data_IF_551691568707
#
_entry.id   IF_551691568707
#
_cell.length_a   1.000
_cell.length_b   1.000
_cell.length_c   1.000
_cell.angle_alpha   90.00
_cell.angle_beta   90.00
_cell.angle_gamma   90.00
#
_symmetry.space_group_name_H-M   'P 1'
#
loop_
_entity.id
_entity.type
_entity.pdbx_description
1 polymer ?
#
# COMPACT_ATOMS: atom_id res chain seq x y z
N UNK A 1 -16.42 -16.19 -0.72
CA UNK A 1 -16.83 -15.89 -2.41
C UNK A 1 -15.49 -16.52 -3.01
N UNK A 2 -15.91 -17.39 -3.98
CA UNK A 2 -15.25 -18.50 -4.60
C UNK A 2 -15.46 -17.75 -6.64
N UNK A 3 -14.18 -17.51 -6.78
CA UNK A 3 -14.48 -16.60 -8.06
C UNK A 3 -13.56 -18.14 -8.79
N UNK A 4 -14.39 -18.51 -9.96
CA UNK A 4 -14.45 -19.34 -11.24
C UNK A 4 -13.06 -18.82 -12.23
N UNK A 5 -13.63 -17.80 -12.68
CA UNK A 5 -13.49 -16.97 -13.59
C UNK A 5 -13.68 -15.53 -13.57
N UNK A 6 -12.39 -15.09 -13.17
CA UNK A 6 -11.48 -13.80 -13.12
C UNK A 6 -11.33 -13.34 -14.21
N UNK A 7 -11.65 -11.84 -14.36
CA UNK A 7 -11.40 -10.84 -15.60
C UNK A 7 -10.85 -9.76 -14.90
N UNK A 8 -9.20 -9.46 -15.55
CA UNK A 8 -8.66 -8.25 -15.57
C UNK A 8 -8.46 -7.62 -16.54
N UNK A 9 -8.84 -6.14 -16.30
CA UNK A 9 -8.90 -5.22 -17.15
C UNK A 9 -8.09 -4.15 -17.16
N UNK A 10 -6.47 -4.28 -17.76
CA UNK A 10 -5.52 -3.40 -16.98
C UNK A 10 -4.94 -4.46 -16.34
N UNK A 11 -3.34 -4.95 -16.68
CA UNK A 11 -2.65 -5.72 -16.00
C UNK A 11 -1.55 -5.36 -15.92
N UNK A 12 -1.13 -4.10 -14.87
CA UNK A 12 -0.16 -4.06 -14.55
C UNK A 12 0.75 -4.53 -13.26
N UNK A 13 1.19 -3.55 -12.70
CA UNK A 13 2.28 -3.99 -11.19
C UNK A 13 0.75 -4.79 -10.29
N UNK A 14 0.08 -4.24 -9.90
CA UNK A 14 -1.29 -4.55 -8.59
C UNK A 14 -1.83 -5.69 -9.56
N UNK A 15 -2.47 -5.74 -10.54
CA UNK A 15 -3.42 -5.98 -11.40
C UNK A 15 -2.56 -8.04 -11.12
N UNK A 16 -1.33 -7.49 -11.73
CA UNK A 16 -0.55 -8.63 -11.94
C UNK A 16 -0.28 -9.76 -10.33
N UNK A 17 0.26 -8.62 -9.86
CA UNK A 17 0.60 -9.06 -7.89
C UNK A 17 -1.25 -10.00 -7.76
N UNK A 18 -2.33 -9.37 -8.12
CA UNK A 18 -3.68 -10.42 -7.63
C UNK A 18 -3.61 -11.52 -8.59
N UNK A 19 -3.19 -11.32 -9.55
CA UNK A 19 -3.73 -12.57 -10.41
C UNK A 19 -2.20 -13.20 -10.17
N UNK A 20 -1.28 -13.22 -9.65
CA UNK A 20 -0.04 -14.49 -9.29
C UNK A 20 -0.82 -15.07 -7.89
N UNK A 21 -1.34 -14.37 -6.62
CA UNK A 21 -1.55 -14.63 -5.44
C UNK A 21 -2.92 -15.46 -5.56
N UNK A 22 -3.82 -15.36 -6.46
CA UNK A 22 -4.91 -15.87 -6.85
C UNK A 22 -4.84 -17.28 -8.00
N UNK A 23 -3.83 -17.17 -8.52
CA UNK A 23 -3.44 -18.76 -8.92
C UNK A 23 -2.49 -19.34 -8.07
N UNK A 24 -1.87 -18.82 -7.11
CA UNK A 24 -1.21 -19.47 -5.98
C UNK A 24 -2.09 -20.28 -4.90
N UNK A 25 -3.30 -19.68 -4.44
CA UNK A 25 -4.25 -19.91 -3.88
C UNK A 25 -5.06 -21.03 -4.51
N UNK A 26 -4.98 -20.53 -5.45
CA UNK A 26 -6.24 -21.90 -6.71
C UNK A 26 -5.69 -21.52 -8.06
N UNK A 27 -4.69 -22.85 -8.10
CA UNK A 27 -4.03 -23.23 -9.84
C UNK A 27 -5.24 -23.58 -10.57
N UNK A 28 -6.51 -23.89 -10.74
CA UNK A 28 -7.66 -23.74 -11.45
C UNK A 28 -8.18 -22.83 -11.71
N UNK A 29 -7.79 -21.55 -11.05
CA UNK A 29 -8.91 -20.29 -11.24
C UNK A 29 -8.68 -20.21 -12.81
N UNK A 30 -9.89 -19.94 -13.46
CA UNK A 30 -9.66 -19.04 -15.06
C UNK A 30 -9.43 -17.65 -14.88
N UNK A 31 -8.27 -17.53 -15.47
CA UNK A 31 -8.20 -15.54 -15.32
C UNK A 31 -7.82 -15.38 -16.76
N UNK A 32 -8.88 -14.62 -17.09
CA UNK A 32 -8.70 -13.95 -18.77
C UNK A 32 -8.12 -12.35 -18.20
N UNK A 33 -7.89 -11.56 -19.62
CA UNK A 33 -7.22 -10.34 -19.53
C UNK A 33 -7.45 -9.65 -20.48
N UNK A 34 -7.44 -8.17 -20.40
CA UNK A 34 -7.13 -7.00 -21.95
C UNK A 34 -6.41 -5.89 -20.83
N UNK A 35 -5.63 -5.65 -21.73
CA UNK A 35 -4.72 -4.18 -21.69
C UNK A 35 -4.33 -3.55 -22.48
N UNK A 36 -3.43 -2.12 -22.44
CA UNK A 36 -2.75 -1.25 -23.68
C UNK A 36 -2.92 -1.61 -24.68
N UNK A 37 -1.77 -2.70 -24.43
CA UNK A 37 -0.32 -3.29 -25.19
C UNK A 37 -0.96 -4.78 -25.22
N UNK A 38 -0.77 -5.43 -26.44
CA UNK A 38 -0.37 -7.03 -26.41
C UNK A 38 0.86 -7.31 -25.91
N UNK A 39 2.17 -6.98 -25.78
CA UNK A 39 3.09 -7.48 -25.07
C UNK A 39 2.83 -7.68 -23.23
N UNK A 40 2.18 -7.03 -23.09
CA UNK A 40 1.45 -7.22 -21.51
C UNK A 40 0.55 -8.65 -21.89
N UNK A 41 -0.07 -9.22 -22.29
CA UNK A 41 -0.56 -9.94 -22.53
C UNK A 41 0.12 -11.13 -23.21
N UNK A 42 1.12 -11.16 -23.85
CA UNK A 42 2.14 -12.19 -24.15
C UNK A 42 2.95 -12.48 -23.37
N UNK A 43 3.17 -11.00 -21.64
CA UNK A 43 4.10 -11.65 -20.41
C UNK A 43 3.54 -12.50 -19.49
N UNK A 44 2.16 -11.83 -19.86
CA UNK A 44 1.32 -12.42 -18.47
C UNK A 44 0.65 -13.86 -19.21
N UNK A 45 0.97 -14.24 -19.97
CA UNK A 45 0.25 -15.75 -20.76
C UNK A 45 1.55 -16.50 -20.50
N UNK A 46 2.76 -15.89 -21.17
CA UNK A 46 4.45 -16.53 -20.85
C UNK A 46 4.49 -16.97 -19.48
N UNK A 47 4.29 -16.32 -18.31
CA UNK A 47 4.19 -16.55 -16.70
C UNK A 47 2.62 -17.24 -16.29
N UNK A 48 1.55 -17.78 -17.41
CA UNK A 48 0.85 -19.08 -17.02
C UNK A 48 0.01 -17.98 -15.75
N UNK A 49 0.14 -16.95 -16.15
CA UNK A 49 -0.88 -16.13 -14.96
C UNK A 49 -2.32 -15.96 -15.60
N UNK A 50 -2.53 -15.76 -17.17
CA UNK A 50 -4.11 -15.73 -17.18
C UNK A 50 -4.30 -17.10 -18.85
N UNK A 51 -5.02 -16.74 -19.12
CA UNK A 51 -5.30 -17.62 -20.30
C UNK A 51 -5.45 -17.66 -21.72
N UNK A 52 -5.42 -16.17 -22.16
CA UNK A 52 -5.80 -15.75 -22.87
C UNK A 52 -4.48 -15.25 -23.58
N UNK A 53 -4.00 -15.28 -24.81
CA UNK A 53 -2.82 -14.91 -25.27
C UNK A 53 -2.95 -14.10 -26.21
N UNK A 54 -4.11 -13.33 -26.28
CA UNK A 54 -4.63 -12.12 -27.16
C UNK A 54 -4.99 -11.00 -26.50
N UNK A 55 -5.17 -9.70 -27.35
CA UNK A 55 -6.26 -8.63 -26.25
C UNK A 55 -7.34 -9.11 -26.85
N UNK A 56 -8.54 -9.04 -25.56
CA UNK A 56 -9.56 -9.25 -25.27
C UNK A 56 -10.48 -8.27 -25.40
N UNK A 57 -11.21 -8.41 -26.66
CA UNK A 57 -12.56 -7.33 -26.50
C UNK A 57 -13.43 -7.57 -25.19
N UNK A 58 -14.43 -6.56 -24.34
CA UNK A 58 -14.96 -6.27 -23.11
C UNK A 58 -15.88 -7.52 -22.77
N UNK A 59 -16.72 -7.88 -24.19
CA UNK A 59 -17.91 -8.83 -24.45
C UNK A 59 -17.26 -10.18 -23.70
N UNK A 60 -15.83 -10.67 -24.23
CA UNK A 60 -15.48 -11.26 -23.46
C UNK A 60 -15.34 -11.90 -21.79
N UNK A 61 -15.64 -10.52 -21.50
CA UNK A 61 -15.65 -10.48 -19.67
C UNK A 61 -17.31 -10.80 -19.32
N UNK A 62 -17.86 -11.70 -20.04
CA UNK A 62 -19.93 -11.21 -19.87
C UNK A 62 -19.63 -12.29 -18.53
N UNK A 63 -19.18 -13.66 -18.47
CA UNK A 63 -19.31 -14.50 -18.16
C UNK A 63 -18.43 -14.89 -16.71
N UNK A 64 -17.49 -13.61 -16.60
CA UNK A 64 -16.72 -13.40 -15.45
C UNK A 64 -17.80 -13.46 -13.93
N UNK A 65 -16.93 -13.93 -12.89
CA UNK A 65 -17.53 -14.14 -11.66
C UNK A 65 -17.16 -12.53 -11.23
N UNK A 66 -15.87 -11.88 -11.32
CA UNK A 66 -15.57 -10.82 -10.92
C UNK A 66 -14.47 -10.12 -11.61
N UNK A 67 -14.62 -8.70 -12.19
CA UNK A 67 -14.01 -8.12 -12.91
C UNK A 67 -13.30 -7.18 -12.14
N UNK A 68 -12.08 -6.95 -12.26
CA UNK A 68 -10.99 -6.50 -11.30
C UNK A 68 -10.00 -5.13 -13.06
N UNK A 69 -10.63 -3.82 -12.48
CA UNK A 69 -10.29 -2.31 -13.17
C UNK A 69 -9.39 -1.88 -12.77
N UNK A 70 -7.98 -2.41 -13.46
CA UNK A 70 -6.63 -2.16 -13.02
C UNK A 70 -6.06 -1.12 -13.97
N UNK A 71 -6.73 0.16 -14.31
CA UNK A 71 -6.48 0.70 -15.39
C UNK A 71 -5.97 2.44 -14.61
N UNK A 72 -5.90 3.53 -15.10
CA UNK A 72 -6.16 4.31 -14.58
C UNK A 72 -7.47 4.92 -14.55
N UNK A 73 -7.77 5.62 -13.12
CA UNK A 73 -9.72 5.74 -12.66
C UNK A 73 -10.58 6.27 -14.28
N UNK A 74 -9.95 7.44 -14.97
CA UNK A 74 -10.34 7.57 -15.80
C UNK A 74 -10.61 6.71 -17.14
N UNK A 75 -9.92 5.78 -17.55
CA UNK A 75 -9.75 4.89 -17.77
C UNK A 75 -10.69 3.46 -17.86
N UNK A 76 -10.76 3.14 -16.05
CA UNK A 76 -11.99 2.58 -15.38
C UNK A 76 -13.31 2.93 -15.47
N UNK A 77 -13.26 4.52 -15.37
CA UNK A 77 -14.75 4.79 -15.59
C UNK A 77 -15.25 4.53 -17.42
N UNK A 78 -14.45 5.08 -17.95
CA UNK A 78 -14.82 4.07 -20.02
C UNK A 78 -15.23 2.96 -19.95
N UNK A 79 -14.18 1.84 -19.05
CA UNK A 79 -15.01 0.34 -18.73
C UNK A 79 -16.03 0.41 -18.41
N UNK A 80 -16.23 0.81 -17.48
CA UNK A 80 -17.64 0.69 -16.53
C UNK A 80 -19.12 1.50 -17.23
N UNK A 81 -18.86 1.92 -18.43
CA UNK A 81 -20.34 2.87 -19.04
C UNK A 81 -20.14 1.25 -20.26
N UNK A 82 -19.07 0.97 -20.64
CA UNK A 82 -19.36 -0.26 -21.50
C UNK A 82 -19.91 -1.44 -21.27
N UNK A 83 -18.69 -1.89 -19.54
CA UNK A 83 -19.69 -3.19 -19.05
C UNK A 83 -20.96 -3.64 -18.39
N UNK A 84 -21.19 -2.01 -18.35
CA UNK A 84 -23.03 -1.95 -17.78
C UNK A 84 -24.00 -2.65 -18.21
N UNK A 85 -23.76 -3.36 -19.74
CA UNK A 85 -24.52 -3.52 -20.52
C UNK A 85 -24.17 -5.10 -21.33
N UNK A 86 -22.96 -5.59 -20.56
CA UNK A 86 -22.06 -6.84 -21.06
C UNK A 86 -21.87 -7.76 -19.82
N UNK A 87 -21.80 -7.57 -18.44
CA UNK A 87 -21.61 -8.39 -17.13
C UNK A 87 -23.20 -9.14 -17.15
N UNK A 88 -23.05 -10.61 -16.32
CA UNK A 88 -23.90 -10.83 -15.45
C UNK A 88 -24.53 -10.18 -14.24
N UNK A 89 -25.84 -10.98 -14.19
CA UNK A 89 -26.04 -10.33 -12.90
C UNK A 89 -25.43 -10.07 -11.40
N UNK A 90 -24.95 -11.21 -11.42
CA UNK A 90 -24.23 -11.48 -10.47
C UNK A 90 -22.76 -11.35 -10.34
N UNK A 91 -22.10 -10.68 -11.18
CA UNK A 91 -20.68 -9.87 -11.30
C UNK A 91 -20.17 -9.48 -10.07
N UNK A 92 -19.68 -8.78 -9.91
CA UNK A 92 -18.71 -7.97 -9.22
C UNK A 92 -17.37 -7.25 -10.02
N UNK A 93 -18.09 -6.11 -10.28
CA UNK A 93 -16.70 -5.41 -10.67
C UNK A 93 -16.04 -4.71 -9.63
N UNK A 94 -15.01 -4.48 -9.52
CA UNK A 94 -13.95 -4.11 -8.37
C UNK A 94 -12.80 -3.49 -9.11
N UNK A 95 -12.10 -2.24 -8.31
CA UNK A 95 -11.26 -1.65 -8.80
C UNK A 95 -9.85 -1.92 -7.80
N UNK A 96 -8.67 -1.05 -8.16
CA UNK A 96 -7.67 -1.31 -7.88
C UNK A 96 -6.75 0.23 -7.41
N UNK A 97 -7.82 0.97 -7.78
CA UNK A 97 -7.43 2.85 -7.78
C UNK A 97 -6.93 3.40 -6.59
N UNK A 98 -5.83 4.31 -6.67
CA UNK A 98 -5.68 5.16 -5.65
C UNK A 98 -6.84 6.10 -4.97
N UNK A 99 -7.80 6.67 -5.91
CA UNK A 99 -8.80 7.29 -5.66
C UNK A 99 -9.98 6.81 -5.83
N UNK A 100 -10.95 6.80 -4.74
CA UNK A 100 -12.67 6.46 -5.18
C UNK A 100 -13.90 6.89 -5.61
N UNK A 101 -13.70 8.28 -5.19
CA UNK A 101 -15.08 9.32 -4.82
C UNK A 101 -15.54 9.00 -6.46
N UNK A 102 -14.60 9.90 -7.79
CA UNK A 102 -15.04 9.68 -8.83
C UNK A 102 -15.61 8.18 -9.38
N UNK A 103 -14.87 7.10 -9.06
CA UNK A 103 -15.25 5.85 -9.80
C UNK A 103 -17.09 5.43 -8.86
N UNK A 104 -17.08 5.94 -7.73
CA UNK A 104 -17.64 5.47 -7.22
C UNK A 104 -19.56 6.55 -7.32
N UNK A 105 -18.90 7.67 -8.32
CA UNK A 105 -20.19 8.28 -8.02
C UNK A 105 -20.77 8.01 -9.95
N UNK A 106 -19.83 7.54 -10.79
CA UNK A 106 -19.79 7.02 -11.99
C UNK A 106 -20.79 5.56 -11.65
N UNK A 107 -20.29 4.57 -10.67
CA UNK A 107 -21.05 3.48 -10.42
C UNK A 107 -22.72 3.80 -10.21
N UNK A 108 -22.78 4.55 -9.15
CA UNK A 108 -24.24 5.49 -9.40
C UNK A 108 -24.93 5.92 -10.25
N UNK A 109 -24.15 6.74 -10.89
CA UNK A 109 -24.97 7.36 -12.13
C UNK A 109 -25.30 6.18 -13.31
N UNK A 110 -25.03 4.67 -12.90
CA UNK A 110 -24.92 3.73 -13.71
C UNK A 110 -25.75 3.17 -13.65
N UNK A 111 -26.44 2.89 -12.02
CA UNK A 111 -27.13 1.57 -11.43
C UNK A 111 -26.44 0.67 -11.16
N UNK A 112 -25.11 0.74 -11.31
CA UNK A 112 -23.94 -0.81 -10.88
C UNK A 112 -23.66 -0.82 -9.60
N UNK A 113 -24.45 -0.24 -8.41
CA UNK A 113 -24.54 0.00 -6.79
C UNK A 113 -24.47 -1.87 -6.42
N UNK A 114 -25.15 -2.53 -6.91
CA UNK A 114 -24.93 -4.20 -6.50
C UNK A 114 -23.99 -4.98 -7.05
N UNK A 115 -23.25 -4.48 -8.38
CA UNK A 115 -22.34 -5.16 -8.94
C UNK A 115 -21.11 -4.53 -8.74
N UNK A 116 -20.82 -3.23 -7.89
CA UNK A 116 -19.70 -2.67 -7.60
C UNK A 116 -18.95 -2.44 -5.90
N UNK A 117 -17.91 -3.12 -5.57
CA UNK A 117 -17.14 -3.23 -4.53
C UNK A 117 -15.66 -2.31 -4.93
N UNK A 118 -15.40 -0.76 -4.16
CA UNK A 118 -14.30 -0.58 -4.92
C UNK A 118 -13.39 -1.28 -3.42
N UNK A 119 -12.43 -1.35 -4.40
CA UNK A 119 -10.78 -1.35 -3.85
C UNK A 119 -10.03 -0.59 -3.93
N UNK A 120 -8.94 -0.56 -2.81
CA UNK A 120 -7.44 0.00 -2.76
C UNK A 120 -6.35 -1.04 -2.02
N UNK A 121 -5.78 -1.73 -2.46
CA UNK A 121 -3.96 -1.75 -2.15
C UNK A 121 -3.08 -1.07 -1.61
N UNK A 122 -3.41 -0.50 -0.35
CA UNK A 122 -1.97 0.42 0.03
C UNK A 122 -1.02 -0.16 0.20
N UNK A 123 -0.55 -0.54 -1.34
CA UNK A 123 0.75 -0.47 -1.56
C UNK A 123 1.43 -0.43 -3.07
N UNK A 124 2.78 -0.60 -3.04
CA UNK A 124 3.22 0.35 -5.42
C UNK A 124 4.80 -0.18 -4.58
N UNK A 125 5.40 0.31 -5.86
CA UNK A 125 6.44 0.48 -6.19
C UNK A 125 6.56 1.38 -7.24
N UNK A 126 7.53 1.63 -7.19
CA UNK A 126 8.65 2.60 -8.33
C UNK A 126 8.31 1.78 -9.56
N UNK A 127 8.31 0.78 -9.91
CA UNK A 127 8.30 0.32 -10.73
C UNK A 127 7.19 -0.31 -11.72
N UNK A 128 7.10 -0.53 -12.86
CA UNK A 128 5.49 -0.71 -13.53
C UNK A 128 5.64 -1.87 -14.25
N UNK A 129 4.45 -1.97 -14.58
CA UNK A 129 4.36 -3.28 -15.75
C UNK A 129 4.32 -4.74 -14.76
N UNK A 130 3.46 -5.98 -16.11
CA UNK A 130 3.57 -6.92 -15.33
C UNK A 130 4.44 -7.92 -14.85
N UNK A 131 5.87 -7.50 -15.61
CA UNK A 131 7.06 -8.19 -15.49
C UNK A 131 7.38 -7.74 -14.21
N UNK A 132 7.43 -7.14 -13.43
CA UNK A 132 7.29 -6.50 -11.69
C UNK A 132 6.32 -7.00 -10.75
N UNK A 133 5.33 -7.52 -10.99
CA UNK A 133 4.58 -8.02 -10.11
C UNK A 133 5.28 -9.19 -9.54
N UNK A 134 4.86 -9.13 -8.30
CA UNK A 134 4.86 -9.86 -6.78
C UNK A 134 3.70 -10.08 -6.02
N UNK A 135 3.41 -11.25 -5.61
CA UNK A 135 2.17 -11.82 -5.14
C UNK A 135 2.76 -11.43 -3.38
N UNK A 136 3.59 -11.08 -3.00
CA UNK A 136 4.19 -10.06 -1.82
C UNK A 136 4.14 -9.25 -1.54
N UNK A 137 3.96 -8.23 -2.52
CA UNK A 137 3.24 -7.12 -2.58
C UNK A 137 2.06 -6.71 -1.80
N UNK A 138 1.57 -7.79 -1.65
CA UNK A 138 0.16 -7.19 -0.91
C UNK A 138 0.02 -8.18 0.46
N UNK A 139 1.23 -8.83 0.56
CA UNK A 139 0.94 -9.28 2.22
C UNK A 139 1.90 -8.24 3.48
N UNK A 140 0.40 -8.47 4.33
CA UNK A 140 0.17 -7.19 5.40
C UNK A 140 0.20 -5.63 4.88
N UNK A 141 0.00 -5.53 3.68
CA UNK A 141 -0.15 -4.81 2.88
C UNK A 141 -2.08 -3.73 3.47
N UNK A 142 -2.53 -2.67 3.78
CA UNK A 142 -3.92 -2.49 4.15
C UNK A 142 -4.19 -2.75 2.55
N UNK A 143 -5.58 -3.15 2.31
CA UNK A 143 -6.50 -3.41 1.40
C UNK A 143 -7.84 -2.82 1.42
N UNK A 144 -7.84 -1.49 1.41
CA UNK A 144 -9.38 -0.42 1.87
C UNK A 144 -10.47 -1.41 0.78
N UNK A 145 -11.36 -1.46 1.09
CA UNK A 145 -13.01 -1.89 0.84
C UNK A 145 -13.79 -1.03 0.74
N UNK A 146 -14.37 -0.24 -0.35
CA UNK A 146 -14.91 0.43 -0.42
C UNK A 146 -16.80 0.24 -1.05
N UNK A 147 -17.27 -0.42 0.08
CA UNK A 147 -19.01 -0.79 -0.63
C UNK A 147 -19.74 0.19 -0.53
N UNK A 148 -20.26 0.36 -1.56
CA UNK A 148 -21.95 0.92 -1.96
C UNK A 148 -23.06 0.56 -1.17
N UNK A 149 -23.75 1.83 -1.05
CA UNK A 149 -25.15 1.27 -0.56
C UNK A 149 -25.80 0.12 -0.62
N UNK A 150 -25.46 -0.12 -2.03
CA UNK A 150 -26.36 -1.34 -2.23
C UNK A 150 -25.62 -2.67 -1.96
N UNK A 151 -24.60 -2.77 -2.05
CA UNK A 151 -23.27 -3.90 -1.21
C UNK A 151 -24.21 -4.62 -0.10
N UNK A 152 -24.60 -6.05 -0.52
CA UNK A 152 -24.91 -6.84 0.70
C UNK A 152 -23.82 -6.98 2.03
N UNK A 153 -24.44 -7.18 2.77
CA UNK A 153 -23.55 -7.54 4.14
C UNK A 153 -22.39 -9.11 3.64
N UNK A 154 -23.59 -9.63 3.16
CA UNK A 154 -22.83 -10.90 2.67
C UNK A 154 -21.60 -10.47 1.42
N UNK A 155 -21.47 -9.88 0.28
CA UNK A 155 -21.03 -9.89 -0.50
C UNK A 155 -19.61 -9.18 0.18
N UNK A 156 -20.02 -8.35 0.83
CA UNK A 156 -19.17 -7.04 1.67
C UNK A 156 -18.34 -8.49 2.85
N UNK A 157 -18.62 -9.41 3.32
CA UNK A 157 -17.77 -10.07 4.20
C UNK A 157 -16.99 -11.24 3.05
N UNK A 158 -17.72 -11.77 1.89
CA UNK A 158 -17.15 -12.77 1.24
C UNK A 158 -15.85 -11.78 0.54
N UNK A 159 -16.02 -10.46 -0.07
CA UNK A 159 -15.31 -10.07 -0.83
C UNK A 159 -14.00 -9.71 0.44
N UNK A 160 -14.45 -9.12 1.99
CA UNK A 160 -13.22 -9.18 3.18
C UNK A 160 -12.55 -10.29 3.01
N UNK A 161 -13.40 -11.83 2.85
CA UNK A 161 -12.44 -12.67 3.02
C UNK A 161 -11.65 -13.01 2.01
N UNK A 162 -11.83 -12.77 0.25
CA UNK A 162 -11.18 -12.79 -0.73
C UNK A 162 -9.81 -11.97 -0.31
N UNK A 163 -9.95 -10.76 0.21
CA UNK A 163 -8.52 -9.83 0.16
C UNK A 163 -8.04 -10.28 1.08
N UNK A 164 -8.57 -11.14 2.28
CA UNK A 164 -7.75 -11.65 3.43
C UNK A 164 -7.01 -13.14 3.09
N UNK A 165 -7.47 -13.72 2.13
CA UNK A 165 -6.73 -15.03 1.41
C UNK A 165 -5.72 -14.21 0.23
N UNK A 166 -5.64 -13.00 -0.01
CA UNK A 166 -4.39 -12.53 -0.63
C UNK A 166 -3.21 -11.82 0.46
N UNK A 167 -3.37 -12.60 1.77
CA UNK A 167 -2.42 -12.01 2.42
C UNK A 167 -2.61 -10.27 3.27
N UNK A 168 -3.35 -9.89 2.63
CA UNK A 168 -3.84 -8.47 2.95
C UNK A 168 -4.66 -8.10 4.10
N UNK A 169 -4.20 -6.85 4.84
CA UNK A 169 -5.20 -6.58 5.71
C UNK A 169 -6.48 -5.90 5.44
N UNK A 170 -7.78 -6.16 5.21
CA UNK A 170 -8.98 -6.06 5.09
C UNK A 170 -9.00 -4.64 5.92
N UNK A 171 -9.09 -3.69 5.85
CA UNK A 171 -10.08 -2.31 5.79
C UNK A 171 -11.22 -1.68 5.65
N UNK A 172 -12.60 -2.17 5.76
CA UNK A 172 -13.61 -0.98 5.20
C UNK A 172 -13.84 0.51 5.88
N UNK A 173 -13.83 1.44 4.26
CA UNK A 173 -14.16 2.73 4.78
C UNK A 173 -15.23 3.09 3.71
N UNK A 174 -16.27 4.37 4.19
CA UNK A 174 -16.76 5.02 2.93
C UNK A 174 -15.45 5.37 2.32
N UNK A 175 -16.33 5.64 0.45
CA UNK A 175 -15.13 5.83 -0.34
C UNK A 175 -14.74 7.46 -0.15
N UNK A 176 -15.78 8.56 0.59
CA UNK A 176 -15.13 9.98 0.92
C UNK A 176 -14.34 9.82 1.51
N UNK A 177 -14.31 8.96 2.64
CA UNK A 177 -13.60 8.82 4.16
C UNK A 177 -12.10 8.45 3.59
N UNK A 178 -12.21 7.36 2.39
CA UNK A 178 -11.05 7.00 2.08
C UNK A 178 -10.15 8.11 1.19
N UNK A 179 -10.87 8.63 0.12
CA UNK A 179 -10.45 9.81 -0.46
C UNK A 179 -9.53 10.62 0.15
N UNK A 180 -10.45 11.47 1.36
CA UNK A 180 -9.91 12.20 2.21
C UNK A 180 -8.89 11.92 3.17
N UNK A 181 -8.73 10.52 3.64
CA UNK A 181 -7.29 10.16 4.31
C UNK A 181 -6.32 9.71 3.36
N UNK A 182 -6.38 9.08 1.88
CA UNK A 182 -5.37 9.41 1.72
C UNK A 182 -4.99 10.21 1.01
N UNK A 183 -5.65 11.45 0.75
CA UNK A 183 -5.07 13.16 0.28
C UNK A 183 -4.37 13.00 1.58
N UNK A 184 -4.83 13.26 2.74
CA UNK A 184 -3.60 13.72 3.89
C UNK A 184 -2.12 12.67 4.26
N UNK A 185 -2.35 11.23 3.84
CA UNK A 185 -1.52 10.43 4.17
C UNK A 185 -0.69 10.10 3.31
N UNK A 186 -0.80 10.43 1.85
CA UNK A 186 -0.06 9.80 0.74
C UNK A 186 0.33 11.01 -0.26
N UNK A 187 -1.17 11.97 -0.72
CA UNK A 187 -1.02 12.74 -1.78
C UNK A 187 -0.55 13.99 -1.34
N UNK A 188 -1.04 14.28 -0.21
CA UNK A 188 -0.30 15.95 0.22
C UNK A 188 1.14 15.46 0.68
N UNK A 189 1.62 14.44 1.26
CA UNK A 189 3.18 14.34 1.44
C UNK A 189 4.09 14.38 -0.03
N UNK A 190 2.91 13.50 -1.06
CA UNK A 190 4.07 13.49 -2.25
C UNK A 190 3.90 15.07 -2.82
N UNK A 191 2.83 16.17 -3.06
CA UNK A 191 3.01 17.69 -3.23
C UNK A 191 4.66 18.21 -2.50
N UNK A 192 4.29 18.19 -1.39
CA UNK A 192 5.68 18.48 -0.13
C UNK A 192 7.06 18.19 -1.16
N UNK A 193 7.05 16.67 -1.04
CA UNK A 193 8.38 16.71 -1.36
C UNK A 193 8.23 16.96 -3.12
N UNK A 194 7.57 17.31 -3.89
CA UNK A 194 7.53 17.61 -5.51
C UNK A 194 8.24 19.56 -5.05
N UNK A 195 7.27 19.72 -3.96
CA UNK A 195 7.67 21.40 -3.96
C UNK A 195 9.11 21.68 -3.81
N UNK A 196 9.14 20.76 -2.84
CA UNK A 196 10.61 20.49 -1.99
C UNK A 196 12.14 20.70 -2.99
N UNK A 197 11.98 19.64 -3.62
CA UNK A 197 12.60 18.99 -4.76
C UNK A 197 12.59 20.57 -5.74
N UNK A 198 11.60 20.74 -6.16
CA UNK A 198 11.26 22.41 -7.10
C UNK A 198 12.60 23.36 -6.44
N UNK A 199 12.04 23.75 -5.18
CA UNK A 199 12.13 24.79 -4.57
C UNK A 199 13.93 24.37 -4.65
N UNK A 200 14.31 23.66 -3.86
CA UNK A 200 16.05 23.62 -3.94
C UNK A 200 16.71 23.38 -5.13
N UNK A 201 16.27 23.11 -6.42
CA UNK A 201 16.55 23.02 -7.66
C UNK A 201 16.84 24.66 -8.29
N UNK A 202 15.57 25.61 -7.62
CA UNK A 202 15.29 26.61 -8.10
C UNK A 202 16.37 28.02 -6.90
N UNK A 203 16.35 27.88 -5.80
CA UNK A 203 17.67 28.32 -5.16
C UNK A 203 18.95 27.97 -5.19
N UNK A 204 19.38 27.00 -5.72
CA UNK A 204 20.35 26.38 -6.03
C UNK A 204 21.76 27.03 -6.73
N UNK A 205 22.95 27.45 -6.00
CA UNK A 205 23.80 27.96 -6.98
C UNK A 205 23.97 27.14 -8.21
N UNK A 206 24.90 27.86 -9.67
CA UNK A 206 25.74 27.15 -10.41
C UNK A 206 26.72 26.68 -9.87
N UNK A 207 27.06 26.34 -9.05
CA UNK A 207 28.37 25.22 -8.28
C UNK A 207 27.64 24.12 -7.75
N UNK A 208 26.07 23.65 -7.81
CA UNK A 208 25.18 22.36 -7.15
C UNK A 208 25.53 22.35 -5.91
N UNK A 209 25.72 23.68 -4.74
CA UNK A 209 26.02 23.06 -3.53
C UNK A 209 24.90 22.29 -2.90
N UNK A 210 24.02 22.93 -3.05
CA UNK A 210 22.51 22.26 -2.40
C UNK A 210 22.59 20.67 -2.65
N UNK A 211 22.72 20.66 -4.14
CA UNK A 211 22.71 19.24 -4.64
C UNK A 211 23.95 18.33 -4.29
N UNK A 212 24.87 18.74 -4.10
CA UNK A 212 26.09 18.56 -3.31
C UNK A 212 26.53 17.98 -1.96
N UNK A 213 25.91 18.72 -1.66
CA UNK A 213 25.48 18.47 -0.04
C UNK A 213 24.13 17.56 0.69
N UNK A 214 23.22 17.55 -0.20
CA UNK A 214 21.71 16.94 -0.10
C UNK A 214 22.40 15.22 0.40
N UNK A 215 21.89 15.31 2.00
CA UNK A 215 22.60 13.89 2.41
C UNK A 215 20.62 13.80 2.61
N UNK A 216 21.21 12.02 3.63
CA UNK A 216 20.15 11.14 4.22
C UNK A 216 18.46 11.97 4.51
N UNK A 217 18.48 13.04 5.32
CA UNK A 217 17.02 13.21 5.38
C UNK A 217 16.62 14.39 4.58
N UNK A 218 17.21 15.09 3.32
CA UNK A 218 16.61 15.08 2.16
C UNK A 218 15.83 14.33 1.27
N UNK A 219 17.39 13.67 0.73
CA UNK A 219 16.73 12.21 0.39
C UNK A 219 15.52 11.53 0.88
N UNK A 220 15.69 10.87 1.88
CA UNK A 220 14.22 10.09 2.89
C UNK A 220 12.85 10.87 2.51
N UNK A 221 13.09 12.37 2.81
CA UNK A 221 11.99 13.44 2.69
C UNK A 221 11.23 13.35 1.14
N UNK A 222 12.22 13.61 0.06
CA UNK A 222 12.04 13.69 -1.13
C UNK A 222 12.07 12.36 -1.94
N UNK A 223 12.28 10.79 -1.41
CA UNK A 223 12.16 9.85 -2.51
C UNK A 223 11.27 9.71 -2.90
N UNK A 224 9.91 10.17 -2.11
CA UNK A 224 8.74 9.87 -3.35
C UNK A 224 8.43 10.65 -4.51
N UNK A 225 9.10 12.04 -4.13
CA UNK A 225 8.90 12.77 -6.15
C UNK A 225 9.91 12.41 -7.16
N UNK A 226 10.66 10.97 -6.92
CA UNK A 226 10.72 10.10 -7.76
C UNK A 226 9.60 9.31 -8.34
N UNK A 227 8.41 9.50 -7.83
CA UNK A 227 7.31 8.64 -8.38
C UNK A 227 6.84 9.56 -10.53
N UNK A 228 5.93 8.59 -10.51
CA UNK A 228 5.46 8.78 -12.29
C UNK A 228 4.77 9.78 -12.22
N UNK A 229 5.44 10.91 -12.88
CA UNK A 229 4.50 12.25 -13.40
C UNK A 229 3.16 12.01 -13.66
N UNK A 230 2.70 11.35 -14.58
CA UNK A 230 1.33 10.80 -15.41
C UNK A 230 0.61 10.35 -14.21
N UNK A 231 1.35 9.11 -13.51
CA UNK A 231 0.30 8.78 -12.19
C UNK A 231 -0.43 9.80 -11.09
N UNK A 232 0.53 10.80 -10.83
CA UNK A 232 0.23 11.88 -9.56
C UNK A 232 -0.32 12.47 -10.75
N UNK A 233 -0.32 13.05 -11.81
CA UNK A 233 -1.29 14.01 -12.80
C UNK A 233 -2.43 12.91 -12.08
N UNK A 234 -2.95 12.21 -12.45
CA UNK A 234 -4.21 11.49 -12.99
C UNK A 234 -4.67 11.63 -11.29
N UNK A 235 -3.79 11.09 -9.88
CA UNK A 235 -4.26 11.39 -8.92
C UNK A 235 -4.62 12.74 -8.12
N UNK A 236 -3.87 14.44 -8.61
CA UNK A 236 -4.24 15.48 -8.05
C UNK A 236 -5.48 15.32 -9.25
N UNK A 237 -5.98 15.04 -10.25
CA UNK A 237 -6.95 15.07 -10.85
C UNK A 237 -8.48 14.80 -10.49
N UNK A 238 -8.36 13.18 -9.98
CA UNK A 238 -9.41 12.52 -9.33
C UNK A 238 -9.61 13.36 -8.18
N UNK A 239 -8.68 13.41 -7.15
CA UNK A 239 -9.12 13.79 -5.99
C UNK A 239 -8.35 15.31 -5.48
N UNK A 240 -8.72 16.14 -6.49
CA UNK A 240 -8.50 17.41 -6.57
C UNK A 240 -9.30 18.34 -5.27
N UNK A 241 -10.11 18.20 -4.60
CA UNK A 241 -10.98 18.88 -3.79
C UNK A 241 -10.56 18.45 -2.20
N UNK A 242 -10.30 17.20 -2.41
CA UNK A 242 -9.62 16.48 -0.80
C UNK A 242 -8.58 17.14 -0.66
N UNK A 243 -7.79 17.56 -1.70
CA UNK A 243 -6.14 17.63 -1.85
C UNK A 243 -5.99 19.39 -1.53
N UNK A 244 -6.81 20.21 -2.69
CA UNK A 244 -6.41 21.64 -2.25
C UNK A 244 -6.81 21.97 -0.63
N UNK A 245 -8.01 21.55 -0.19
CA UNK A 245 -8.61 21.63 0.85
C UNK A 245 -7.42 21.44 1.89
N UNK A 246 -6.33 20.37 1.87
CA UNK A 246 -5.55 19.93 2.94
C UNK A 246 -4.09 20.87 2.85
N UNK A 247 -3.90 20.99 1.35
CA UNK A 247 -3.17 22.40 0.95
C UNK A 247 -3.19 23.60 1.51
N UNK A 248 -4.10 23.82 1.74
CA UNK A 248 -4.96 24.96 2.46
C UNK A 248 -4.60 24.84 4.04
N UNK A 249 -4.70 23.92 4.74
CA UNK A 249 -4.76 23.78 6.11
C UNK A 249 -3.04 23.68 6.23
N UNK A 250 -2.16 22.61 5.33
CA UNK A 250 -0.85 22.90 5.27
C UNK A 250 0.10 23.87 5.65
N UNK A 251 -0.82 25.25 4.45
CA UNK A 251 0.11 26.37 4.25
C UNK A 251 -0.30 27.13 5.82
N UNK A 252 -1.70 27.16 5.68
CA UNK A 252 -1.88 28.06 7.54
C UNK A 252 -0.74 26.98 8.78
N UNK A 253 -0.87 25.72 8.67
CA UNK A 253 0.04 25.42 9.86
C UNK A 253 1.88 25.80 9.39
N UNK A 254 2.16 25.65 8.57
CA UNK A 254 3.40 25.87 7.93
C UNK A 254 3.59 27.67 8.20
N UNK A 255 2.74 28.07 8.09
CA UNK A 255 2.75 29.48 8.42
C UNK A 255 2.74 30.13 10.09
N UNK A 256 1.74 29.25 10.65
CA UNK A 256 2.21 29.26 12.24
C UNK A 256 3.12 28.80 12.31
N UNK A 257 3.78 27.92 12.05
CA UNK A 257 5.01 27.30 12.45
C UNK A 257 5.90 28.60 12.21
N UNK A 258 6.36 29.22 10.93
CA UNK A 258 6.97 29.70 10.43
C UNK A 258 6.84 31.43 11.65
N UNK A 259 5.43 31.77 12.13
CA UNK A 259 5.45 32.76 13.21
C UNK A 259 6.32 32.35 14.72
N UNK A 260 6.39 31.32 14.70
CA UNK A 260 6.85 30.77 15.99
C UNK A 260 8.13 30.70 16.07
N UNK A 261 9.06 30.57 15.14
CA UNK A 261 9.97 31.07 14.80
C UNK A 261 10.60 32.18 14.52
N UNK A 262 9.76 32.87 13.78
CA UNK A 262 10.27 34.65 13.90
C UNK A 262 9.51 34.99 15.33
N UNK A 263 8.89 35.19 16.38
CA UNK A 263 9.37 35.24 17.74
C UNK A 263 10.24 34.72 18.01
N UNK A 264 11.28 33.75 18.28
CA UNK A 264 12.16 33.44 18.82
C UNK A 264 11.66 32.83 20.26
N UNK A 265 10.80 32.51 20.12
CA UNK A 265 10.47 31.73 21.56
C UNK A 265 10.85 30.16 21.68
N UNK A 266 11.76 29.86 22.49
CA UNK A 266 11.87 28.25 23.02
C UNK A 266 11.41 27.86 23.08
N UNK A 267 10.39 27.93 23.91
CA UNK A 267 9.75 27.05 24.82
C UNK A 267 8.30 26.96 23.39
N UNK A 268 8.02 27.92 23.12
CA UNK A 268 6.64 27.50 21.85
C UNK A 268 7.32 26.41 21.15
N UNK A 269 8.86 26.92 20.08
CA UNK A 269 9.44 25.72 19.43
C UNK A 269 9.78 24.41 19.95
N UNK A 270 9.63 24.24 21.17
CA UNK A 270 10.12 22.96 21.82
C UNK A 270 8.73 22.40 21.74
N UNK A 271 7.95 23.03 22.62
CA UNK A 271 6.16 22.47 22.48
C UNK A 271 5.79 22.13 21.06
N UNK A 272 5.99 23.02 19.92
CA UNK A 272 5.40 22.39 18.52
C UNK A 272 6.17 20.95 17.71
N UNK A 273 7.20 20.97 18.18
CA UNK A 273 8.52 19.91 17.84
C UNK A 273 7.82 18.87 18.27
N UNK A 274 7.04 18.65 20.31
CA UNK A 274 7.16 17.53 20.96
C UNK A 274 5.95 17.40 20.68
N UNK A 275 4.87 17.84 20.16
CA UNK A 275 3.61 17.26 19.82
C UNK A 275 3.62 16.64 18.68
N UNK A 276 4.74 17.18 17.75
CA UNK A 276 4.62 16.52 16.57
C UNK A 276 5.36 14.98 16.50
N UNK A 277 6.32 14.81 17.67
CA UNK A 277 7.13 14.16 18.19
C UNK A 277 6.19 12.56 18.66
N UNK A 278 5.61 13.25 19.42
CA UNK A 278 4.56 12.76 20.40
C UNK A 278 3.47 11.66 19.90
N UNK A 279 2.85 12.31 18.14
CA UNK A 279 2.30 12.24 17.24
C UNK A 279 2.97 10.86 16.28
N UNK A 280 4.08 10.98 16.36
CA UNK A 280 4.98 10.37 14.91
C UNK A 280 4.98 8.90 16.05
N UNK A 281 5.45 9.00 17.16
CA UNK A 281 5.64 7.82 17.94
C UNK A 281 4.48 7.07 18.39
N UNK A 282 3.43 7.47 18.18
CA UNK A 282 2.12 6.90 18.18
C UNK A 282 1.49 6.22 17.05
N UNK A 283 2.21 6.72 15.64
CA UNK A 283 2.06 5.96 14.54
C UNK A 283 2.69 4.23 14.45
N UNK A 284 1.74 3.42 14.61
CA UNK A 284 1.97 2.33 15.14
C UNK A 284 2.51 1.59 13.17
N UNK A 285 2.75 0.61 13.06
CA UNK A 285 3.26 -0.50 11.65
C UNK A 285 1.92 -0.44 11.13
N UNK A 286 1.51 -1.29 10.15
CA UNK A 286 0.50 -1.28 9.78
C UNK A 286 0.11 -3.27 10.26
N UNK A 287 -1.12 -3.52 10.72
CA UNK A 287 -1.52 -4.40 11.39
C UNK A 287 -1.62 -4.69 13.11
N UNK A 288 -0.73 -3.37 13.78
CA UNK A 288 -0.63 -3.40 14.86
C UNK A 288 -1.91 -3.30 15.77
N UNK A 289 -2.90 -2.06 15.18
CA UNK A 289 -3.99 -2.56 16.59
C UNK A 289 -5.00 -3.32 16.25
N UNK A 290 -4.85 -3.96 15.09
CA UNK A 290 -5.92 -5.08 14.72
C UNK A 290 -5.43 -6.00 15.22
N UNK A 291 -4.55 -6.51 15.93
CA UNK A 291 -4.14 -7.82 16.84
C UNK A 291 -3.96 -7.47 17.79
N UNK A 292 -4.98 -7.83 19.14
CA UNK A 292 -4.86 -7.75 20.17
C UNK A 292 -3.30 -8.41 20.91
N UNK A 293 -3.06 -9.37 20.26
CA UNK A 293 -1.64 -9.88 21.05
C UNK A 293 -0.43 -9.95 19.90
N UNK A 294 0.42 -8.79 20.33
CA UNK A 294 1.52 -8.97 19.36
C UNK A 294 3.04 -9.80 20.02
N UNK A 295 3.13 -11.09 19.93
CA UNK A 295 4.57 -11.98 20.01
C UNK A 295 5.47 -11.65 19.16
N UNK A 296 5.74 -10.48 19.84
CA UNK A 296 7.18 -9.54 19.08
C UNK A 296 8.13 -9.19 20.09
N UNK A 297 9.55 -9.33 19.98
CA UNK A 297 10.70 -8.80 20.98
C UNK A 297 11.64 -7.91 19.49
N UNK A 298 12.34 -7.23 20.45
CA UNK A 298 13.27 -6.56 19.86
C UNK A 298 14.55 -6.92 20.47
N UNK A 299 15.93 -7.67 19.76
CA UNK A 299 16.90 -8.18 20.20
C UNK A 299 18.36 -7.28 19.82
N UNK A 300 19.22 -6.50 20.48
CA UNK A 300 20.33 -6.01 20.07
C UNK A 300 21.32 -7.10 19.61
N UNK A 301 21.72 -6.81 17.70
CA UNK A 301 22.67 -7.81 17.30
C UNK A 301 23.54 -6.82 16.95
N UNK A 302 25.17 -7.28 17.07
CA UNK A 302 26.67 -7.04 16.53
C UNK A 302 25.82 -6.71 15.01
N UNK A 303 26.48 -5.44 13.90
CA UNK A 303 26.34 -5.33 13.14
C UNK A 303 27.90 -6.26 12.18
N UNK A 304 27.72 -7.69 12.45
CA UNK A 304 28.57 -8.23 11.81
C UNK A 304 28.03 -9.32 10.73
N UNK A 305 28.93 -9.84 10.11
CA UNK A 305 28.54 -10.87 8.93
C UNK A 305 28.00 -12.26 9.46
N UNK A 306 26.89 -12.75 9.26
CA UNK A 306 26.33 -14.07 10.18
C UNK A 306 25.78 -13.45 11.24
N UNK A 307 25.72 -12.54 11.92
CA UNK A 307 24.84 -12.43 13.08
C UNK A 307 23.12 -12.46 13.34
N UNK A 308 22.41 -12.17 12.27
CA UNK A 308 21.25 -12.35 11.83
C UNK A 308 20.67 -14.14 11.57
N UNK A 309 22.27 -14.72 10.77
CA UNK A 309 22.04 -16.48 10.53
C UNK A 309 22.24 -17.39 11.84
N UNK A 310 22.99 -16.59 13.08
CA UNK A 310 22.85 -17.31 14.18
C UNK A 310 22.08 -17.59 14.64
N UNK A 311 21.56 -15.67 14.96
CA UNK A 311 20.30 -15.62 15.96
C UNK A 311 18.81 -16.78 15.49
N UNK A 312 18.86 -17.04 14.27
CA UNK A 312 17.42 -17.36 13.59
C UNK A 312 17.99 -18.84 13.73
N UNK A 313 19.23 -19.33 13.53
CA UNK A 313 19.47 -21.03 14.15
C UNK A 313 19.34 -21.40 15.39
N UNK A 314 19.67 -19.91 15.79
CA UNK A 314 19.06 -20.73 17.49
C UNK A 314 17.64 -20.70 17.56
N UNK A 315 17.16 -20.26 17.08
CA UNK A 315 15.97 -20.13 16.97
C UNK A 315 15.27 -21.50 16.86
N UNK A 316 15.59 -21.72 15.30
CA UNK A 316 15.24 -23.02 14.94
C UNK A 316 15.44 -24.17 14.75
N UNK A 317 17.31 -24.36 16.05
CA UNK A 317 17.55 -25.62 16.39
C UNK A 317 16.17 -25.60 17.95
N UNK A 318 16.14 -24.94 18.35
CA UNK A 318 15.27 -24.93 19.74
C UNK A 318 13.89 -24.81 19.28
N UNK A 319 13.16 -25.26 17.90
CA UNK A 319 12.08 -25.66 17.41
C UNK A 319 11.17 -24.28 17.16
N UNK A 320 11.78 -23.13 17.53
CA UNK A 320 10.95 -21.64 17.73
C UNK A 320 10.64 -21.67 16.17
N UNK A 321 9.64 -21.18 15.96
CA UNK A 321 9.08 -20.90 14.37
C UNK A 321 9.33 -19.42 14.51
N UNK A 322 9.63 -18.39 13.18
CA UNK A 322 10.09 -17.13 13.14
C UNK A 322 8.73 -16.91 12.07
N UNK A 323 7.97 -15.83 12.30
CA UNK A 323 6.85 -15.37 11.40
C UNK A 323 7.31 -14.23 10.99
N UNK A 324 8.11 -13.55 11.22
CA UNK A 324 8.13 -12.26 10.68
C UNK A 324 9.81 -11.52 11.22
N UNK A 325 11.22 -11.42 10.19
CA UNK A 325 12.04 -11.05 11.23
C UNK A 325 12.54 -9.52 10.27
N UNK A 326 13.19 -8.56 10.54
CA UNK A 326 13.19 -7.61 10.43
C UNK A 326 14.49 -6.60 10.94
N UNK A 327 14.97 -5.76 10.25
CA UNK A 327 16.20 -4.57 11.01
C UNK A 327 15.57 -3.35 11.11
N UNK A 328 15.46 -3.23 12.26
CA UNK A 328 15.10 -1.69 12.39
C UNK A 328 16.42 -0.30 12.67
N UNK A 329 16.67 -0.30 11.77
CA UNK A 329 17.99 1.03 12.16
C UNK A 329 17.14 2.32 12.66
N UNK A 330 17.73 1.80 14.48
CA UNK A 330 17.75 2.99 14.79
C UNK A 330 18.67 4.14 15.24
N UNK A 331 19.09 5.20 14.53
CA UNK A 331 20.60 5.73 15.08
C UNK A 331 20.92 6.38 16.14
N UNK A 332 19.77 5.87 17.09
CA UNK A 332 20.31 6.23 18.83
C UNK A 332 20.90 4.92 19.16
N UNK A 333 21.09 4.03 18.52
CA UNK A 333 21.62 2.52 18.87
C UNK A 333 23.18 2.40 17.86
N UNK A 334 24.28 2.49 18.65
CA UNK A 334 24.98 1.78 17.91
C UNK A 334 25.34 0.63 17.28
N UNK A 335 24.40 -0.28 17.84
CA UNK A 335 24.09 -1.97 17.46
C UNK A 335 23.09 -1.69 16.51
N UNK A 336 22.76 -2.44 15.89
CA UNK A 336 21.50 -3.12 15.11
C UNK A 336 20.46 -3.76 15.72
N UNK A 337 19.18 -3.27 15.37
CA UNK A 337 18.08 -3.80 16.36
C UNK A 337 17.54 -4.78 15.82
N UNK A 338 17.09 -6.08 15.73
CA UNK A 338 16.39 -7.05 14.97
C UNK A 338 14.95 -6.72 15.75
N UNK A 339 13.66 -7.47 14.96
CA UNK A 339 12.61 -7.16 15.09
C UNK A 339 12.49 -8.34 14.95
N UNK A 340 11.96 -9.19 15.91
CA UNK A 340 11.47 -10.58 15.65
C UNK A 340 10.00 -10.75 16.33
N UNK A 341 9.27 -11.41 14.96
CA UNK A 341 7.30 -11.69 15.35
C UNK A 341 7.07 -12.99 15.60
N UNK A 342 6.71 -13.88 16.33
CA UNK A 342 6.18 -15.00 16.69
C UNK A 342 5.22 -15.47 16.11
N UNK A 343 4.53 -16.35 16.22
CA UNK A 343 3.33 -17.21 15.73
C UNK A 343 2.20 -17.29 16.62
N UNK A 344 2.87 -17.21 18.25
CA UNK A 344 1.79 -17.35 19.51
C UNK A 344 2.71 -16.98 20.70
N UNK A 345 2.30 -16.55 21.45
CA UNK A 345 3.13 -16.31 23.17
C UNK A 345 3.92 -17.36 23.61
N UNK A 346 3.66 -19.08 23.23
CA UNK A 346 4.13 -19.87 23.51
C UNK A 346 5.00 -19.83 22.80
N UNK A 347 5.39 -19.64 21.72
CA UNK A 347 7.23 -19.48 21.11
C UNK A 347 7.57 -18.41 21.31
N UNK A 348 7.23 -17.02 21.95
CA UNK A 348 7.92 -15.92 22.67
C UNK A 348 8.43 -16.27 23.41
N UNK A 349 7.92 -16.55 24.77
CA UNK A 349 8.13 -17.04 25.80
C UNK A 349 9.35 -17.33 25.43
N UNK A 350 9.70 -18.78 25.12
CA UNK A 350 10.35 -19.87 24.41
C UNK A 350 11.58 -19.06 23.75
N UNK A 351 11.37 -18.10 23.02
CA UNK A 351 12.22 -17.69 22.31
C UNK A 351 13.05 -16.57 23.20
N UNK A 352 12.25 -16.19 24.60
CA UNK A 352 13.06 -15.66 25.12
C UNK A 352 13.90 -15.75 26.26
N UNK A 353 13.40 -17.33 26.77
CA UNK A 353 14.42 -17.43 27.71
C UNK A 353 15.72 -18.21 27.04
N UNK A 354 15.52 -18.75 25.43
CA UNK A 354 16.64 -19.24 24.78
C UNK A 354 17.40 -18.38 24.37
N UNK A 355 17.13 -17.09 24.32
CA UNK A 355 18.21 -16.11 23.92
C UNK A 355 18.75 -15.19 25.29
N UNK A 356 17.98 -14.85 26.18
CA UNK A 356 18.74 -15.05 27.38
C UNK A 356 19.46 -15.69 27.94
N UNK A 357 19.44 -17.13 27.70
CA UNK A 357 20.84 -17.73 28.61
C UNK A 357 21.96 -17.57 27.28
N UNK A 358 21.50 -17.06 26.04
CA UNK A 358 22.53 -16.45 25.18
C UNK A 358 23.34 -15.48 25.20
N UNK A 359 22.86 -14.70 26.40
CA UNK A 359 23.41 -13.24 26.77
C UNK A 359 22.65 -12.03 25.70
N UNK A 360 21.85 -12.37 24.56
CA UNK A 360 21.57 -11.50 23.93
C UNK A 360 20.23 -10.53 24.81
N UNK A 361 20.14 -9.36 24.56
CA UNK A 361 19.86 -7.79 25.09
C UNK A 361 18.38 -8.11 24.43
N UNK A 362 17.21 -8.25 25.19
CA UNK A 362 15.95 -8.26 24.65
C UNK A 362 15.06 -7.14 25.24
N UNK A 363 14.39 -5.95 24.38
CA UNK A 363 13.55 -5.09 24.41
C UNK A 363 12.21 -5.64 23.81
N UNK A 364 11.21 -5.67 25.43
CA UNK A 364 9.41 -5.54 24.91
C UNK A 364 9.36 -4.52 24.98
N UNK A 365 8.13 -4.15 24.15
CA UNK A 365 7.26 -3.24 24.06
C UNK A 365 5.82 -2.93 24.83
#
# INVERSE_FOLDING_TARGET
>A
MHFDKVGFIGLGLIGGSIARKMKENNPKVSIIATAGHQQTIDDAFGLGLIDNNELLELNSFKDCDVIFLCAPVNKNIEYLIQLKNIIKDDCIITDVGSTKTQIHEKVIELGLERNFIGGHPMTGSEKTGILNSDKQLLENAYYIITPTAATTEENQNDFKQFVLSLGSIALILDYREHDHATAAISHLPHMIAYSLVNLIEHIDSEKETMKTIAAGGFRDVTRIAASSPVMWENICESNKTQLLSLMDQYEANFHKLREIIAEGSSQKMIDYFQDSKNYRDSLTLPGAKIRKDFHEIFVDIADEAGGIAMLASLLAFNGISIKNIGIINNREFEEGVLRIEFYDEDALESAISVLKERNYTIHRR
#
